data_IF_943950496419
#
_entry.id   IF_943950496419
#
_cell.length_a   1.000
_cell.length_b   1.000
_cell.length_c   1.000
_cell.angle_alpha   90.00
_cell.angle_beta   90.00
_cell.angle_gamma   90.00
#
_symmetry.space_group_name_H-M   'P 1'
#
loop_
_entity.id
_entity.type
_entity.pdbx_description
1 polymer ?
#
# COMPACT_ATOMS: atom_id res chain seq x y z
N UNK A 1 -0.71 -3.93 40.70
CA UNK A 1 0.99 -4.62 40.45
C UNK A 1 -0.12 -4.92 39.28
N UNK A 2 0.06 -4.09 37.88
CA UNK A 2 -0.86 -4.19 37.16
C UNK A 2 -0.57 -4.03 35.55
N UNK A 3 0.75 -4.15 35.45
CA UNK A 3 1.64 -3.75 34.18
C UNK A 3 2.11 -4.63 33.33
N UNK A 4 0.78 -5.31 33.68
CA UNK A 4 1.42 -6.67 32.48
C UNK A 4 0.39 -6.66 30.93
N UNK A 5 -0.52 -5.71 30.92
CA UNK A 5 -1.29 -5.78 30.10
C UNK A 5 -1.32 -5.03 28.83
N UNK A 6 -0.55 -3.47 29.05
CA UNK A 6 -0.06 -2.75 27.77
C UNK A 6 1.15 -3.42 27.04
N UNK A 7 2.05 -4.20 27.71
CA UNK A 7 3.29 -4.88 26.78
C UNK A 7 2.30 -5.44 25.70
N UNK A 8 1.56 -6.81 25.94
CA UNK A 8 0.76 -7.68 24.93
C UNK A 8 -0.09 -6.87 24.24
N UNK A 9 -0.36 -5.68 24.10
CA UNK A 9 -1.29 -4.85 23.24
C UNK A 9 -0.22 -4.15 22.10
N UNK A 10 0.58 -3.94 22.67
CA UNK A 10 2.21 -3.03 21.65
C UNK A 10 2.95 -4.43 20.77
N UNK A 11 3.01 -5.44 21.43
CA UNK A 11 3.89 -6.48 20.93
C UNK A 11 2.84 -6.71 19.45
N UNK A 12 1.39 -6.86 19.72
CA UNK A 12 0.45 -7.20 18.73
C UNK A 12 -0.31 -6.20 17.88
N UNK A 13 -0.04 -5.23 17.80
CA UNK A 13 -0.13 -4.03 17.39
C UNK A 13 0.83 -3.99 15.92
N UNK A 14 2.59 -4.03 16.63
CA UNK A 14 3.23 -4.03 16.14
C UNK A 14 3.44 -5.36 15.29
N UNK A 15 2.93 -6.60 15.48
CA UNK A 15 2.84 -7.84 14.29
C UNK A 15 1.65 -7.50 13.62
N UNK A 16 0.23 -7.30 13.59
CA UNK A 16 -0.26 -6.51 12.57
C UNK A 16 0.06 -5.73 11.69
N UNK A 17 0.51 -4.51 12.26
CA UNK A 17 1.48 -3.65 11.40
C UNK A 17 2.57 -3.88 10.46
N UNK A 18 2.89 -5.10 11.07
CA UNK A 18 4.41 -5.96 9.98
C UNK A 18 3.37 -7.11 8.86
N UNK A 19 2.15 -6.94 9.49
CA UNK A 19 1.19 -8.05 8.17
C UNK A 19 0.73 -7.19 7.61
N UNK A 20 0.06 -6.10 7.71
CA UNK A 20 -0.54 -4.93 6.66
C UNK A 20 0.62 -4.37 6.14
N UNK A 21 1.71 -3.79 6.25
CA UNK A 21 2.78 -4.02 5.67
C UNK A 21 3.35 -4.77 4.63
N UNK A 22 3.74 -6.37 4.56
CA UNK A 22 3.61 -6.91 4.00
C UNK A 22 2.39 -7.28 2.63
N UNK A 23 1.39 -7.38 3.44
CA UNK A 23 0.40 -7.50 2.10
C UNK A 23 -0.08 -5.78 1.40
N UNK A 24 0.41 -4.73 1.72
CA UNK A 24 0.37 -3.30 0.84
C UNK A 24 1.73 -3.47 0.09
N UNK A 25 2.60 -3.66 0.10
CA UNK A 25 3.67 -4.00 -0.78
C UNK A 25 3.10 -5.22 -1.56
N UNK A 26 2.72 -6.31 -1.83
CA UNK A 26 2.26 -7.03 -2.59
C UNK A 26 1.22 -6.55 -3.35
N UNK A 27 0.50 -5.93 -2.83
CA UNK A 27 -0.27 -5.24 -3.46
C UNK A 27 0.24 -4.01 -4.58
N UNK A 28 0.63 -3.27 -3.64
CA UNK A 28 2.07 -2.48 -4.28
C UNK A 28 2.85 -3.15 -5.93
N UNK A 29 2.90 -4.10 -5.62
CA UNK A 29 3.92 -5.22 -6.58
C UNK A 29 2.87 -5.54 -7.92
N UNK A 30 1.73 -5.52 -7.54
CA UNK A 30 0.23 -6.78 -8.59
C UNK A 30 0.30 -5.28 -9.26
N UNK A 31 0.14 -4.20 -8.57
CA UNK A 31 -0.94 -3.05 -9.59
C UNK A 31 0.12 -1.96 -10.27
N UNK A 32 1.42 -2.06 -9.79
CA UNK A 32 2.86 -1.58 -10.67
C UNK A 32 2.51 -2.19 -11.84
N UNK A 33 2.81 -4.11 -11.65
CA UNK A 33 2.63 -4.86 -12.90
C UNK A 33 1.67 -4.33 -13.76
N UNK A 34 0.36 -4.67 -13.19
CA UNK A 34 -0.78 -3.99 -14.06
C UNK A 34 -0.76 -3.07 -14.53
N UNK A 35 -0.53 -1.89 -14.25
CA UNK A 35 -0.19 -0.38 -14.90
C UNK A 35 1.21 -0.72 -15.79
N UNK A 36 1.75 -1.13 -15.77
CA UNK A 36 3.10 -1.12 -17.05
C UNK A 36 2.54 -1.92 -17.85
N UNK A 37 1.74 -2.78 -17.80
CA UNK A 37 1.21 -3.85 -19.02
C UNK A 37 0.35 -2.92 -19.71
N UNK A 38 -1.01 -2.32 -18.93
CA UNK A 38 -1.62 -1.28 -19.80
C UNK A 38 -0.95 -0.18 -20.29
N UNK A 39 -0.04 0.24 -19.80
CA UNK A 39 0.82 1.71 -20.71
C UNK A 39 1.83 0.64 -22.00
N UNK A 40 2.06 -0.35 -22.03
CA UNK A 40 2.96 -1.54 -22.90
C UNK A 40 1.80 -1.21 -23.99
N UNK A 41 0.36 -2.13 -23.71
CA UNK A 41 -0.61 -1.75 -24.27
C UNK A 41 -0.85 -0.60 -25.57
N UNK A 42 -1.32 0.26 -24.67
CA UNK A 42 -1.11 1.75 -25.06
C UNK A 42 -0.31 2.50 -26.14
N UNK A 43 0.67 2.02 -25.87
CA UNK A 43 2.19 1.94 -26.57
C UNK A 43 2.38 1.55 -27.92
N UNK A 44 2.23 0.09 -27.71
CA UNK A 44 1.63 -0.65 -28.71
C UNK A 44 0.63 -0.38 -29.93
N UNK A 45 -0.08 0.45 -29.81
CA UNK A 45 -1.56 0.69 -30.47
C UNK A 45 -2.45 -0.37 -30.56
N UNK A 46 -2.36 -1.28 -28.91
CA UNK A 46 -3.32 -2.02 -29.24
C UNK A 46 -4.67 -1.89 -28.87
N UNK A 47 -5.62 -2.79 -29.04
CA UNK A 47 -6.85 -2.41 -28.50
C UNK A 47 -7.44 -2.32 -27.17
N UNK A 48 -7.48 -1.60 -27.01
CA UNK A 48 -7.88 -1.27 -25.22
C UNK A 48 -9.33 -1.16 -25.40
N UNK A 49 -9.50 -2.28 -23.83
CA UNK A 49 -10.94 -2.53 -23.78
C UNK A 49 -11.60 -1.83 -22.34
N UNK A 50 -12.63 -1.46 -21.74
CA UNK A 50 -13.36 -0.63 -21.08
C UNK A 50 -12.58 -1.07 -19.48
N UNK A 51 -12.45 -2.88 -19.26
CA UNK A 51 -11.60 -3.64 -18.06
C UNK A 51 -10.32 -3.38 -18.31
N UNK A 52 -9.73 -3.03 -19.11
CA UNK A 52 -8.31 -2.65 -19.08
C UNK A 52 -8.41 -1.30 -18.32
N UNK A 53 -9.02 -0.40 -18.83
CA UNK A 53 -9.26 0.97 -18.33
C UNK A 53 -9.34 0.80 -16.65
N UNK A 54 -10.52 0.07 -16.14
CA UNK A 54 -11.24 0.26 -15.13
C UNK A 54 -10.14 -0.65 -14.32
N UNK A 55 -9.48 -1.49 -14.49
CA UNK A 55 -8.45 -2.38 -14.00
C UNK A 55 -7.09 -1.40 -13.97
N UNK A 56 -6.63 -0.67 -14.42
CA UNK A 56 -5.72 0.57 -14.37
C UNK A 56 -5.70 1.58 -13.74
N UNK A 57 -7.21 1.97 -13.75
CA UNK A 57 -7.41 3.32 -12.89
C UNK A 57 -7.52 2.80 -11.25
N UNK A 58 -7.87 1.37 -11.10
CA UNK A 58 -8.37 0.72 -10.22
C UNK A 58 -6.90 0.22 -8.85
N UNK A 59 -6.02 -0.06 -9.88
CA UNK A 59 -4.77 -0.19 -9.51
C UNK A 59 -3.57 1.06 -9.31
N UNK A 60 -4.02 2.24 -10.03
CA UNK A 60 -3.50 3.70 -9.80
C UNK A 60 -4.07 3.80 -8.75
N UNK A 61 -5.40 3.52 -7.87
CA UNK A 61 -6.07 4.41 -6.64
C UNK A 61 -4.94 3.49 -5.46
N UNK A 62 -5.74 2.00 -5.89
CA UNK A 62 -5.20 1.46 -5.32
C UNK A 62 -3.03 1.52 -4.45
N UNK A 63 -2.50 1.72 -5.29
CA UNK A 63 -0.56 2.27 -5.23
C UNK A 63 -1.09 3.28 -4.60
N UNK A 64 -1.46 4.21 -4.79
CA UNK A 64 -1.67 5.60 -3.87
C UNK A 64 -1.86 5.52 -2.69
N UNK A 65 -3.24 4.81 -2.04
CA UNK A 65 -3.52 4.71 -0.71
C UNK A 65 -2.34 3.47 -0.24
N UNK A 66 -1.82 2.80 -0.94
CA UNK A 66 -0.57 1.82 -0.02
C UNK A 66 0.15 2.41 0.05
N UNK A 67 0.97 3.01 -0.84
CA UNK A 67 1.89 4.59 -0.99
C UNK A 67 2.09 5.07 0.27
N UNK A 68 0.36 5.69 0.96
CA UNK A 68 0.10 6.79 2.03
C UNK A 68 0.55 6.01 3.04
N UNK A 69 -0.16 4.78 2.84
CA UNK A 69 -0.27 3.46 4.39
C UNK A 69 1.52 3.37 4.89
N UNK A 70 1.87 2.99 4.29
CA UNK A 70 3.45 2.74 4.35
C UNK A 70 4.61 4.11 4.35
N UNK A 71 4.05 5.51 3.94
CA UNK A 71 4.70 6.71 3.82
C UNK A 71 3.95 7.54 5.66
N UNK A 72 3.23 6.49 6.07
CA UNK A 72 3.38 7.62 7.75
C UNK A 72 3.92 7.57 8.64
N UNK A 73 4.80 6.55 8.58
CA UNK A 73 5.77 6.34 9.96
C UNK A 73 6.69 7.31 9.91
N UNK A 74 6.86 8.35 8.48
CA UNK A 74 7.94 9.46 8.54
C UNK A 74 7.26 10.66 9.30
N UNK A 75 5.64 11.06 9.52
CA UNK A 75 5.17 12.16 10.06
C UNK A 75 4.84 12.05 11.05
N UNK A 76 5.26 10.63 12.27
CA UNK A 76 5.17 10.96 13.33
C UNK A 76 5.69 11.11 14.64
N UNK A 77 7.30 11.25 13.88
CA UNK A 77 8.42 11.40 14.85
C UNK A 77 9.44 12.76 14.90
N UNK A 78 8.37 13.40 13.94
CA UNK A 78 8.78 14.99 13.65
C UNK A 78 7.83 15.74 14.76
N UNK A 79 6.80 14.96 15.42
CA UNK A 79 5.66 16.02 16.69
C UNK A 79 5.94 15.27 17.45
N UNK A 80 7.12 14.75 18.14
CA UNK A 80 7.71 14.58 19.54
C UNK A 80 8.95 15.54 19.51
N UNK A 81 9.41 16.39 18.57
CA UNK A 81 10.46 17.95 18.91
C UNK A 81 9.90 18.70 18.92
N UNK A 82 8.87 19.10 19.70
CA UNK A 82 8.28 20.76 20.28
C UNK A 82 8.09 20.93 21.45
#
# INVERSE_FOLDING_TARGET
MDDKDEDDDEESAKKFQAIVGKQAVQVLHISNKNINEFVLKVQKGQNITQEDVDKAQNDTVATFYMSMLLSDDSNLKNKKAK
#
